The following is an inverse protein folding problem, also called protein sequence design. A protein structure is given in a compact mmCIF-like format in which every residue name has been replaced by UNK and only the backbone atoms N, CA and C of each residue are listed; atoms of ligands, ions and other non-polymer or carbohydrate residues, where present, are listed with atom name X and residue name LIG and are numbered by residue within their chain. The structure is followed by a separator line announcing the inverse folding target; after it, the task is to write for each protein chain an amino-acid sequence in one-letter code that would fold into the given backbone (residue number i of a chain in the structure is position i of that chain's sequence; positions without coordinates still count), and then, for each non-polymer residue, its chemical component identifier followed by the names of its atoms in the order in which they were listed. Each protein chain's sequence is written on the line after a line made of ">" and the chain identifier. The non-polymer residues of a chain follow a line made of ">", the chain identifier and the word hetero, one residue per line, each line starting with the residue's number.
data_IF_686104624441
#
_entry.id   IF_686104624441
#
_cell.length_a   1.000
_cell.length_b   1.000
_cell.length_c   1.000
_cell.angle_alpha   90.00
_cell.angle_beta   90.00
_cell.angle_gamma   90.00
#
_symmetry.space_group_name_H-M   'P 1'
#
loop_
_entity.id
_entity.type
_entity.pdbx_description
1 polymer ?
#
# COMPACT_ATOMS: atom_id res chain seq x y z
N UNK A 1 12.15 9.64 45.36
CA UNK A 1 13.39 9.86 45.75
C UNK A 1 14.29 9.29 45.47
N UNK A 2 15.79 10.20 45.68
CA UNK A 2 16.89 9.69 45.25
C UNK A 2 17.29 9.65 43.66
N UNK A 3 18.61 10.35 43.56
CA UNK A 3 19.65 10.45 42.20
C UNK A 3 20.66 9.61 42.49
N UNK A 4 20.96 9.67 40.93
CA UNK A 4 22.19 8.97 40.89
C UNK A 4 22.53 9.98 39.93
N UNK A 5 24.18 10.71 40.01
CA UNK A 5 24.96 11.38 39.45
C UNK A 5 26.20 10.79 39.07
N UNK A 6 26.43 10.40 37.80
CA UNK A 6 28.13 10.38 37.24
C UNK A 6 27.94 10.17 35.98
N UNK A 7 28.20 11.38 35.48
CA UNK A 7 29.56 12.09 34.35
C UNK A 7 30.34 10.67 33.89
N UNK A 8 30.17 10.79 32.17
CA UNK A 8 31.35 10.71 31.13
C UNK A 8 31.08 11.35 30.01
N UNK A 9 31.90 12.63 30.03
CA UNK A 9 32.12 13.05 28.76
C UNK A 9 32.35 12.65 28.08
N UNK A 10 31.85 13.05 26.69
CA UNK A 10 32.24 13.72 25.01
C UNK A 10 31.42 13.68 24.06
N UNK A 11 30.86 15.07 23.64
CA UNK A 11 30.71 15.71 22.47
C UNK A 11 28.72 15.52 22.27
N UNK A 12 28.63 17.00 21.79
CA UNK A 12 27.58 17.46 21.26
C UNK A 12 26.80 16.29 19.47
N UNK A 13 26.28 15.19 19.80
CA UNK A 13 25.53 15.01 18.19
C UNK A 13 23.90 15.37 18.49
N UNK A 14 23.86 16.35 17.72
CA UNK A 14 22.39 16.39 17.12
C UNK A 14 22.34 15.75 15.87
N UNK A 15 21.63 14.79 15.75
CA UNK A 15 20.34 14.72 14.70
C UNK A 15 19.18 13.74 15.14
N UNK A 16 18.07 14.15 15.63
CA UNK A 16 17.11 13.83 16.18
C UNK A 16 16.21 13.33 15.11
N UNK A 17 16.31 11.72 14.57
CA UNK A 17 15.70 11.14 13.48
C UNK A 17 13.96 10.88 15.05
N UNK A 18 13.16 12.06 14.53
CA UNK A 18 12.02 12.07 14.52
C UNK A 18 11.32 11.20 13.62
N UNK A 19 11.29 9.44 14.61
CA UNK A 19 10.08 8.35 14.07
C UNK A 19 8.57 8.97 14.43
N UNK A 20 8.49 9.48 13.16
CA UNK A 20 6.90 9.43 13.08
C UNK A 20 6.35 8.08 13.34
N UNK A 21 5.97 7.80 14.17
CA UNK A 21 5.26 6.41 14.58
C UNK A 21 4.09 6.35 13.19
N UNK A 22 3.95 5.39 12.13
CA UNK A 22 2.84 4.61 11.15
C UNK A 22 2.19 4.71 12.25
N UNK A 23 0.65 4.85 11.60
CA UNK A 23 -0.79 4.88 12.48
C UNK A 23 -0.89 3.31 13.15
N UNK A 24 -1.32 2.86 14.45
CA UNK A 24 -1.02 1.29 14.53
C UNK A 24 -1.81 0.72 13.69
N UNK A 25 -1.10 -0.34 13.05
CA UNK A 25 -1.81 -1.22 12.05
C UNK A 25 -2.88 -2.20 13.28
N UNK A 26 -3.94 -1.91 12.79
CA UNK A 26 -5.21 -3.03 13.30
C UNK A 26 -4.78 -4.39 13.32
N UNK A 27 -3.90 -5.16 13.93
CA UNK A 27 -4.04 -6.82 13.86
C UNK A 27 -5.34 -6.40 15.12
N UNK A 28 -6.41 -6.63 14.47
CA UNK A 28 -7.60 -6.91 15.26
C UNK A 28 -8.27 -8.15 15.51
N UNK A 29 -8.26 -9.15 16.24
CA UNK A 29 -8.40 -10.31 16.28
C UNK A 29 -10.34 -10.26 16.22
N UNK A 30 -10.58 -11.28 15.27
CA UNK A 30 -12.42 -11.91 15.41
C UNK A 30 -12.98 -11.11 15.47
N UNK A 31 -14.06 -10.52 14.37
CA UNK A 31 -15.51 -11.26 14.10
C UNK A 31 -15.89 -11.24 12.44
N UNK A 32 -16.04 -12.55 12.48
CA UNK A 32 -16.84 -12.37 11.13
C UNK A 32 -18.39 -12.89 12.19
N UNK A 33 -19.64 -12.75 11.24
CA UNK A 33 -19.79 -12.51 9.73
C UNK A 33 -20.60 -11.52 9.11
N UNK A 34 -20.37 -10.64 7.73
CA UNK A 34 -20.63 -9.89 7.63
C UNK A 34 -19.88 -10.07 5.96
N UNK A 35 -21.32 -10.94 5.02
CA UNK A 35 -21.39 -11.25 3.99
C UNK A 35 -19.98 -11.23 3.32
N UNK A 36 -19.37 -12.50 3.17
CA UNK A 36 -18.13 -12.74 3.06
C UNK A 36 -17.80 -12.56 1.61
N UNK A 37 -17.41 -11.14 1.73
CA UNK A 37 -16.06 -10.74 0.60
C UNK A 37 -15.39 -11.93 -0.04
N UNK A 38 -15.24 -12.29 -0.83
CA UNK A 38 -14.23 -13.41 -1.45
C UNK A 38 -12.82 -13.14 -0.75
N UNK A 39 -12.40 -11.86 -0.71
CA UNK A 39 -11.25 -11.62 -0.42
C UNK A 39 -11.81 -10.91 1.11
N UNK A 40 -10.70 -10.55 2.18
CA UNK A 40 -10.17 -9.99 3.29
C UNK A 40 -9.50 -8.68 2.99
N UNK A 41 -9.94 -7.50 3.52
CA UNK A 41 -9.37 -6.28 3.25
C UNK A 41 -7.98 -6.13 2.87
N UNK A 42 -7.28 -6.74 3.35
CA UNK A 42 -5.93 -6.35 3.34
C UNK A 42 -5.26 -6.93 1.18
N UNK A 43 -6.56 -8.39 1.72
CA UNK A 43 -5.95 -9.08 -0.07
C UNK A 43 -6.48 -8.25 -1.29
N UNK A 44 -7.32 -7.39 -0.80
CA UNK A 44 -7.84 -6.21 -2.02
C UNK A 44 -7.46 -5.31 -2.18
N UNK A 45 -6.77 -4.62 -0.55
CA UNK A 45 -5.68 -3.99 -0.75
C UNK A 45 -4.61 -4.05 -1.67
N UNK A 46 -3.93 -4.91 -1.82
CA UNK A 46 -2.73 -5.48 -2.66
C UNK A 46 -3.31 -5.72 -3.86
N UNK A 47 -4.41 -6.47 -4.05
CA UNK A 47 -4.60 -6.25 -5.53
C UNK A 47 -5.01 -5.20 -6.01
N UNK A 48 -5.58 -3.97 -5.35
CA UNK A 48 -5.64 -2.56 -5.66
C UNK A 48 -4.17 -1.73 -6.22
N UNK A 49 -3.35 -2.07 -5.14
CA UNK A 49 -1.78 -1.77 -5.16
C UNK A 49 -1.21 -2.68 -6.39
N UNK A 50 -1.55 -3.29 -6.73
CA UNK A 50 -1.02 -4.24 -8.17
C UNK A 50 -1.42 -3.90 -9.54
N UNK A 51 -2.64 -3.64 -9.21
CA UNK A 51 -3.52 -2.92 -10.46
C UNK A 51 -2.90 -1.36 -10.49
N UNK A 52 -2.64 -0.49 -9.72
CA UNK A 52 -2.10 0.56 -10.01
C UNK A 52 -0.61 0.68 -10.23
N UNK A 53 0.38 -0.24 -10.24
CA UNK A 53 1.71 -0.32 -10.39
C UNK A 53 1.37 -1.12 -11.50
N UNK A 54 0.58 -1.85 -12.30
CA UNK A 54 0.43 -2.30 -13.61
C UNK A 54 0.02 -0.86 -14.72
N UNK A 55 -1.00 -0.27 -14.16
CA UNK A 55 -1.13 0.94 -14.74
C UNK A 55 -0.17 1.91 -15.08
N UNK A 56 0.63 1.93 -13.79
CA UNK A 56 1.36 2.91 -14.16
C UNK A 56 2.69 2.54 -15.21
N UNK A 57 3.38 1.45 -14.99
CA UNK A 57 4.03 0.92 -15.99
C UNK A 57 4.06 0.61 -17.14
N UNK A 58 2.44 0.32 -17.36
CA UNK A 58 2.50 -0.07 -18.90
C UNK A 58 1.33 1.00 -19.80
N UNK A 59 0.60 1.32 -18.84
CA UNK A 59 -0.41 2.35 -19.69
C UNK A 59 -0.09 4.06 -19.94
N UNK A 60 0.43 4.16 -18.54
CA UNK A 60 0.95 5.84 -18.72
C UNK A 60 1.70 6.11 -19.05
N UNK A 61 2.94 5.28 -19.49
CA UNK A 61 4.33 5.92 -20.38
C UNK A 61 3.43 6.18 -21.94
N UNK A 62 2.37 5.85 -21.90
CA UNK A 62 2.31 5.89 -23.87
C UNK A 62 1.17 6.56 -23.65
N UNK A 63 0.35 6.69 -23.21
CA UNK A 63 -0.28 7.87 -22.80
C UNK A 63 0.02 9.22 -22.63
N UNK A 64 1.67 8.94 -21.65
CA UNK A 64 2.55 10.42 -21.84
C UNK A 64 3.13 10.98 -22.93
N UNK A 65 3.22 9.57 -23.85
CA UNK A 65 3.49 9.96 -25.68
C UNK A 65 2.24 10.59 -26.03
N UNK A 66 0.85 10.62 -25.78
CA UNK A 66 0.08 11.26 -26.73
C UNK A 66 -0.62 9.69 -27.29
N UNK A 67 -0.04 8.78 -26.76
CA UNK A 67 -0.43 7.31 -27.88
C UNK A 67 -1.38 5.86 -26.74
N UNK A 68 -2.17 5.39 -26.93
CA UNK A 68 -2.65 4.02 -26.52
C UNK A 68 -2.20 3.23 -26.35
N UNK A 69 -1.63 2.45 -25.11
CA UNK A 69 -1.16 0.96 -25.55
C UNK A 69 -1.62 -0.24 -26.91
N UNK A 70 -0.80 -1.04 -27.39
CA UNK A 70 -1.46 -2.14 -28.62
C UNK A 70 -2.49 -2.51 -28.04
N UNK A 71 -3.87 -3.11 -29.36
CA UNK A 71 -4.94 -3.95 -28.57
C UNK A 71 -4.55 -4.86 -27.65
N UNK A 72 -3.45 -5.78 -27.89
CA UNK A 72 -3.16 -6.91 -27.03
C UNK A 72 -2.84 -6.21 -25.72
N UNK A 73 -2.17 -5.55 -25.18
CA UNK A 73 -1.90 -4.97 -23.81
C UNK A 73 -3.08 -4.30 -23.14
N UNK A 74 -3.87 -3.32 -24.34
CA UNK A 74 -4.89 -2.94 -23.70
C UNK A 74 -6.13 -3.96 -23.23
N UNK A 75 -5.98 -4.95 -23.77
CA UNK A 75 -7.46 -5.81 -23.74
C UNK A 75 -7.13 -6.72 -22.50
N UNK A 76 -5.82 -7.49 -21.95
CA UNK A 76 -5.24 -7.63 -21.08
C UNK A 76 -5.24 -6.41 -19.78
N UNK A 77 -4.59 -5.39 -19.45
CA UNK A 77 -4.95 -4.58 -18.70
C UNK A 77 -6.65 -4.85 -18.66
N UNK A 78 -7.30 -4.23 -19.32
CA UNK A 78 -8.84 -4.49 -19.02
C UNK A 78 -9.45 -5.32 -18.15
N UNK A 79 -8.70 -6.33 -18.88
CA UNK A 79 -9.08 -7.72 -18.37
C UNK A 79 -8.97 -7.85 -16.32
N UNK A 80 -7.54 -7.33 -16.67
CA UNK A 80 -7.18 -6.79 -14.65
C UNK A 80 -8.26 -6.15 -14.07
N UNK A 81 -8.99 -5.02 -15.15
CA UNK A 81 -9.37 -3.99 -13.82
C UNK A 81 -10.77 -4.50 -13.86
N UNK A 82 -11.36 -5.20 -14.80
CA UNK A 82 -12.50 -5.69 -14.53
C UNK A 82 -12.42 -7.22 -13.52
N UNK A 83 -11.49 -7.98 -13.53
CA UNK A 83 -11.05 -8.85 -12.56
C UNK A 83 -11.35 -7.76 -10.73
N UNK A 84 -10.59 -6.73 -10.66
CA UNK A 84 -10.44 -6.59 -9.39
C UNK A 84 -11.76 -5.67 -9.02
N UNK A 85 -12.50 -4.89 -10.06
CA UNK A 85 -14.12 -4.27 -10.16
C UNK A 85 -14.93 -5.38 -9.75
N UNK A 86 -14.80 -6.80 -9.81
CA UNK A 86 -15.42 -7.51 -9.60
C UNK A 86 -15.67 -8.52 -8.26
N UNK A 87 -14.22 -7.60 -7.44
CA UNK A 87 -13.91 -8.17 -6.19
C UNK A 87 -14.30 -7.11 -5.37
N UNK A 88 -15.06 -6.09 -5.42
CA UNK A 88 -16.03 -4.65 -4.96
C UNK A 88 -17.30 -5.18 -5.30
N UNK A 89 -17.92 -6.33 -5.75
CA UNK A 89 -19.39 -6.43 -6.17
C UNK A 89 -19.51 -8.08 -5.61
N UNK A 90 -18.38 -8.44 -4.79
CA UNK A 90 -18.30 -9.93 -4.41
C UNK A 90 -18.94 -9.94 -3.14
#
# INVERSE_FOLDING_TARGET
>A
MEFGIASGRRGPQALSLRLIEPPPSLSRPRREPAAEHKHSPDELHGMVEDMITLLESTVQPELRKGRYPDRKTARRVAEVVRAVAREFES
#
